data_IF_471826466607
#
_entry.id   IF_471826466607
#
_cell.length_a   1.000
_cell.length_b   1.000
_cell.length_c   1.000
_cell.angle_alpha   90.00
_cell.angle_beta   90.00
_cell.angle_gamma   90.00
#
_symmetry.space_group_name_H-M   'P 1'
#
loop_
_entity.id
_entity.type
_entity.pdbx_description
1 polymer ?
#
# COMPACT_ATOMS: atom_id res chain seq x y z
N UNK A 1 3.62 4.70 -20.96
CA UNK A 1 3.57 3.42 -19.74
C UNK A 1 2.71 4.38 -18.78
N UNK A 2 1.53 3.27 -18.20
CA UNK A 2 1.14 3.97 -17.51
C UNK A 2 1.78 4.20 -16.02
N UNK A 3 1.56 5.32 -15.50
CA UNK A 3 1.93 5.15 -14.10
C UNK A 3 1.60 3.91 -13.08
N UNK A 4 2.45 3.88 -12.20
CA UNK A 4 2.15 2.78 -11.21
C UNK A 4 1.76 3.44 -9.95
N UNK A 5 0.92 2.83 -9.14
CA UNK A 5 0.63 3.81 -7.95
C UNK A 5 0.72 2.58 -6.35
N UNK A 6 0.93 3.34 -5.70
CA UNK A 6 0.93 2.30 -4.75
C UNK A 6 0.27 2.45 -3.20
N UNK A 7 -0.47 2.08 -2.26
CA UNK A 7 -1.39 2.62 -1.11
C UNK A 7 -0.62 2.06 -0.22
N UNK A 8 0.10 3.24 0.97
CA UNK A 8 1.01 3.01 2.16
C UNK A 8 0.00 2.95 3.30
N UNK A 9 0.26 2.06 3.91
CA UNK A 9 -0.26 2.50 5.36
C UNK A 9 0.99 2.37 6.01
N UNK A 10 1.07 3.52 7.21
CA UNK A 10 2.30 4.42 7.85
C UNK A 10 1.77 3.39 9.25
N UNK A 11 3.04 2.52 9.98
CA UNK A 11 2.49 2.28 11.19
C UNK A 11 2.60 3.30 12.03
N UNK A 12 1.80 3.36 13.30
CA UNK A 12 1.70 4.48 14.00
C UNK A 12 2.71 4.04 15.79
N UNK A 13 3.10 2.89 15.37
CA UNK A 13 4.14 2.87 16.41
C UNK A 13 5.22 2.32 16.37
N UNK A 14 5.94 1.91 15.00
CA UNK A 14 7.25 1.34 14.39
C UNK A 14 7.12 2.22 13.12
N UNK A 15 8.56 2.87 12.93
CA UNK A 15 8.60 3.54 11.96
C UNK A 15 8.86 2.84 10.29
N UNK A 16 8.06 1.67 10.29
CA UNK A 16 8.29 0.79 9.23
C UNK A 16 6.33 1.02 8.88
N UNK A 17 6.32 0.45 7.77
CA UNK A 17 4.62 0.12 7.23
C UNK A 17 4.51 -1.10 6.25
N UNK A 18 3.20 -0.82 5.86
CA UNK A 18 2.98 -1.85 4.44
C UNK A 18 2.71 -1.12 3.29
N UNK A 19 2.79 -1.60 2.06
CA UNK A 19 2.64 -1.03 0.87
C UNK A 19 2.03 -1.85 -0.15
N UNK A 20 0.79 -1.57 -1.04
CA UNK A 20 0.45 -2.46 -1.80
C UNK A 20 0.00 -1.91 -3.36
N UNK A 21 0.44 -2.53 -4.36
CA UNK A 21 0.26 -1.55 -5.65
C UNK A 21 -1.43 -1.47 -5.86
N UNK A 22 -1.71 -0.89 -5.90
CA UNK A 22 -3.38 -0.10 -6.86
C UNK A 22 -3.67 1.07 -8.28
N UNK A 23 -4.37 1.53 -8.29
CA UNK A 23 -4.91 1.85 -9.12
C UNK A 23 -4.84 3.49 -8.40
N UNK A 24 -5.18 4.26 -9.22
CA UNK A 24 -5.11 5.67 -9.37
C UNK A 24 -6.19 6.30 -7.58
N UNK A 25 -7.02 5.33 -7.61
CA UNK A 25 -7.96 5.69 -7.06
C UNK A 25 -7.37 4.71 -5.55
N UNK A 26 -6.83 4.23 -5.43
CA UNK A 26 -6.57 3.15 -4.49
C UNK A 26 -6.89 1.74 -3.84
N UNK A 27 -7.63 1.62 -5.41
CA UNK A 27 -8.10 0.04 -5.48
C UNK A 27 -6.92 -0.51 -5.55
N UNK A 28 -7.09 -2.11 -4.83
CA UNK A 28 -6.32 -2.66 -4.84
C UNK A 28 -7.00 -3.99 -5.43
N UNK A 29 -5.87 -4.86 -6.28
CA UNK A 29 -6.55 -5.75 -7.12
C UNK A 29 -5.89 -7.06 -5.87
N UNK A 30 -7.37 -7.59 -5.34
CA UNK A 30 -6.68 -8.34 -4.50
C UNK A 30 -6.45 -9.53 -5.06
N UNK A 31 -6.88 -10.04 -6.16
CA UNK A 31 -6.72 -11.31 -6.76
C UNK A 31 -5.25 -11.41 -7.36
N UNK A 32 -4.25 -10.12 -7.41
CA UNK A 32 -3.38 -9.76 -8.18
C UNK A 32 -1.77 -10.16 -6.79
N UNK A 33 -2.58 -10.29 -5.62
CA UNK A 33 -1.72 -10.46 -3.97
C UNK A 33 -1.71 -11.92 -4.29
N UNK A 34 -0.29 -12.03 -3.64
CA UNK A 34 0.22 -13.31 -3.09
C UNK A 34 -0.77 -13.88 -2.27
N UNK A 35 -0.83 -14.68 -1.48
CA UNK A 35 -1.74 -15.12 -0.28
C UNK A 35 -1.40 -14.33 1.43
N UNK A 36 -0.21 -13.77 1.03
CA UNK A 36 -0.06 -13.36 2.46
C UNK A 36 0.13 -11.72 2.27
N UNK A 37 0.06 -11.49 1.13
CA UNK A 37 0.03 -9.82 0.67
C UNK A 37 -1.04 -9.76 0.96
N UNK A 38 -2.51 -10.58 0.38
CA UNK A 38 -3.69 -10.25 0.61
C UNK A 38 -4.19 -10.02 2.15
N UNK A 39 -3.61 -11.29 2.88
CA UNK A 39 -4.11 -11.31 4.30
C UNK A 39 -3.04 -9.65 4.80
N UNK A 40 -1.91 -9.20 4.68
CA UNK A 40 -1.06 -8.32 5.15
C UNK A 40 -2.48 -7.10 5.17
N UNK A 41 -2.67 -7.04 3.92
CA UNK A 41 -4.04 -6.06 3.30
C UNK A 41 -4.66 -5.80 4.16
N UNK A 42 -5.25 -6.93 4.25
CA UNK A 42 -6.88 -6.69 5.17
C UNK A 42 -6.69 -6.82 6.58
N UNK A 43 -5.60 -7.07 6.68
CA UNK A 43 -5.32 -6.51 8.19
C UNK A 43 -5.15 -5.22 8.45
N UNK A 44 -3.94 -5.08 7.67
CA UNK A 44 -4.31 -3.55 7.52
C UNK A 44 -5.06 -2.49 7.67
N UNK A 45 -6.18 -3.00 6.70
CA UNK A 45 -7.52 -2.12 6.85
C UNK A 45 -8.26 -2.47 7.90
N UNK A 46 -7.97 -3.06 8.59
CA UNK A 46 -8.44 -3.47 9.54
C UNK A 46 -8.40 -2.90 10.90
N UNK A 47 -7.04 -2.42 11.01
CA UNK A 47 -6.54 -1.53 12.07
C UNK A 47 -6.37 -0.61 11.67
N UNK A 48 -6.31 0.22 10.75
CA UNK A 48 -6.42 1.64 10.55
C UNK A 48 -7.06 2.42 12.04
N UNK A 49 -6.10 3.66 11.88
CA UNK A 49 -6.62 4.78 12.98
C UNK A 49 -6.16 4.10 14.65
N UNK A 50 -5.55 2.64 14.51
CA UNK A 50 -5.73 1.55 15.54
C UNK A 50 -3.58 1.75 15.82
N UNK A 51 -3.34 0.62 14.81
CA UNK A 51 -1.94 0.20 14.20
C UNK A 51 -1.10 0.87 12.95
N UNK A 52 -2.07 1.06 12.25
CA UNK A 52 -1.65 2.30 11.02
C UNK A 52 -2.54 3.34 10.70
N UNK A 53 -1.65 4.44 10.30
CA UNK A 53 -2.78 5.29 9.90
C UNK A 53 -3.15 5.47 8.90
N UNK A 54 -4.01 6.48 8.77
CA UNK A 54 -4.99 6.09 7.29
C UNK A 54 -4.08 6.34 6.04
N UNK A 55 -4.28 5.20 4.99
CA UNK A 55 -3.40 5.20 4.01
C UNK A 55 -3.38 6.42 2.94
N UNK A 56 -1.98 5.99 2.40
CA UNK A 56 -2.16 7.82 0.97
C UNK A 56 -2.07 6.72 0.09
N UNK A 57 -2.56 7.35 -1.13
CA UNK A 57 -2.17 6.95 -2.42
C UNK A 57 -1.00 7.69 -3.24
N UNK A 58 0.38 6.47 -3.25
CA UNK A 58 1.19 7.36 -3.96
C UNK A 58 1.60 6.93 -5.38
N UNK A 59 1.81 7.99 -5.93
CA UNK A 59 2.30 7.36 -7.53
C UNK A 59 3.77 6.92 -7.41
N UNK A 60 3.72 6.00 -7.86
CA UNK A 60 5.55 5.02 -7.60
C UNK A 60 5.61 5.55 -8.85
N UNK A 61 6.63 6.52 -8.43
CA UNK A 61 7.92 6.85 -9.30
C UNK A 61 9.09 6.65 -8.97
N UNK A 62 9.19 5.56 -8.90
CA UNK A 62 10.78 4.49 -8.61
C UNK A 62 11.33 4.08 -10.12
N UNK A 63 10.34 4.12 -10.93
CA UNK A 63 11.33 3.67 -12.07
C UNK A 63 11.53 4.93 -12.64
N UNK A 64 11.37 5.58 -12.41
CA UNK A 64 12.66 7.19 -12.83
C UNK A 64 13.93 7.21 -11.77
N UNK A 65 13.96 6.31 -11.30
CA UNK A 65 14.87 5.93 -10.18
C UNK A 65 16.13 6.09 -11.10
N UNK A 66 15.94 6.01 -10.85
CA UNK A 66 17.01 5.81 -11.35
C UNK A 66 18.08 6.14 -11.60
N UNK A 67 17.57 6.79 -11.15
CA UNK A 67 18.52 7.45 -10.83
C UNK A 67 19.78 7.31 -10.61
#
# INVERSE_FOLDING_TARGET
>A
MDPTYEIRFQSLFRGSGLCFPCDEQGRVELDALSDRARENYLYARAVVGMEFAYPKVCRNASSTNVN
#
